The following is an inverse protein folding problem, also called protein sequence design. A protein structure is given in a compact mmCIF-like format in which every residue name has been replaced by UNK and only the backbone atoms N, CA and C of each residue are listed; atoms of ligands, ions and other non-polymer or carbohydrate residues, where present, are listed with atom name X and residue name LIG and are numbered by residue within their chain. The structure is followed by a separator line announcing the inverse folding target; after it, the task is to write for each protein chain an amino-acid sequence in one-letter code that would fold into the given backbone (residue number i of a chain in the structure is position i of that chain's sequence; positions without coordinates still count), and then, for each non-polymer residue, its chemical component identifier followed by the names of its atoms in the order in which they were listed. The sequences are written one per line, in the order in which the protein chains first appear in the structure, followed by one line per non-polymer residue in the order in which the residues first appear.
data_IF_211187393202
#
_entry.id   IF_211187393202
#
_cell.length_a   1.000
_cell.length_b   1.000
_cell.length_c   1.000
_cell.angle_alpha   90.00
_cell.angle_beta   90.00
_cell.angle_gamma   90.00
#
_symmetry.space_group_name_H-M   'P 1'
#
loop_
_entity.id
_entity.type
_entity.pdbx_description
1 polymer ?
#
# COMPACT_ATOMS: atom_id res chain seq x y z
N UNK A 1 4.99 9.05 1.16
CA UNK A 1 5.18 7.78 2.30
C UNK A 1 3.97 7.80 3.14
N UNK A 2 3.53 6.28 3.52
CA UNK A 2 2.62 6.19 4.73
C UNK A 2 1.41 6.83 4.49
N UNK A 3 -0.01 6.78 3.22
CA UNK A 3 -1.24 7.12 3.55
C UNK A 3 -1.67 6.90 4.40
N UNK A 4 -2.61 7.85 5.24
CA UNK A 4 -2.64 7.50 6.74
C UNK A 4 -4.69 7.55 6.29
N UNK A 5 -5.67 7.05 7.21
CA UNK A 5 -7.24 7.06 6.94
C UNK A 5 -7.12 7.89 8.00
N UNK A 6 -8.22 9.11 8.17
CA UNK A 6 -8.77 9.84 8.67
C UNK A 6 -10.18 9.46 9.57
N UNK A 7 -10.19 9.22 11.09
CA UNK A 7 -11.43 8.87 11.57
C UNK A 7 -11.91 9.73 12.72
N UNK A 8 -13.02 9.90 12.42
CA UNK A 8 -14.47 10.71 13.17
C UNK A 8 -14.51 10.03 14.57
N UNK A 9 -15.05 8.95 14.70
CA UNK A 9 -14.66 8.31 15.53
C UNK A 9 -13.28 7.68 16.58
N UNK A 10 -13.11 7.65 17.72
CA UNK A 10 -12.31 7.27 18.27
C UNK A 10 -12.03 5.79 18.40
N UNK A 11 -10.84 5.61 17.55
CA UNK A 11 -10.85 4.11 17.04
C UNK A 11 -9.97 3.53 18.17
N UNK A 12 -9.24 1.89 18.48
CA UNK A 12 -8.87 1.30 19.00
C UNK A 12 -7.28 1.42 18.49
N UNK A 13 -6.29 2.24 18.87
CA UNK A 13 -5.11 2.54 18.06
C UNK A 13 -4.27 1.23 18.01
N UNK A 14 -4.44 0.47 19.16
CA UNK A 14 -3.60 -1.39 18.97
C UNK A 14 -3.67 -1.77 17.90
N UNK A 15 -4.95 -1.71 17.54
CA UNK A 15 -5.58 -2.83 15.78
C UNK A 15 -4.81 -1.76 14.70
N UNK A 16 -4.74 -0.33 14.93
CA UNK A 16 -3.85 0.28 13.54
C UNK A 16 -2.93 0.07 13.59
N UNK A 17 -2.28 -0.76 12.28
CA UNK A 17 -1.17 -1.26 12.19
C UNK A 17 -0.99 -0.97 10.97
N UNK A 18 -2.05 0.06 10.24
CA UNK A 18 -1.57 0.00 8.54
C UNK A 18 -0.09 0.68 8.36
N UNK A 19 0.70 1.76 8.92
CA UNK A 19 1.53 2.11 8.51
C UNK A 19 2.58 2.34 9.67
N UNK A 20 3.41 2.41 9.56
CA UNK A 20 5.13 2.75 10.64
C UNK A 20 6.19 3.83 10.01
N UNK A 21 6.13 4.56 10.79
CA UNK A 21 6.71 6.04 10.76
C UNK A 21 8.27 5.80 11.47
N UNK A 22 9.36 5.97 10.79
CA UNK A 22 10.59 5.92 11.55
C UNK A 22 10.96 7.08 12.14
N UNK A 23 11.05 7.19 13.55
CA UNK A 23 11.77 8.89 14.18
C UNK A 23 13.52 8.47 13.86
N UNK A 24 14.08 9.54 13.28
CA UNK A 24 15.82 9.40 13.43
C UNK A 24 16.21 10.20 14.28
N UNK A 25 17.54 10.24 14.52
CA UNK A 25 18.54 11.28 15.43
C UNK A 25 17.67 12.24 15.76
N UNK A 26 17.21 13.09 14.62
CA UNK A 26 16.56 14.41 15.11
C UNK A 26 15.22 15.02 15.87
N UNK A 27 15.03 13.70 15.86
CA UNK A 27 13.27 13.38 16.83
C UNK A 27 12.26 14.04 15.71
N UNK A 28 12.71 14.35 14.47
CA UNK A 28 11.31 14.97 13.55
C UNK A 28 10.66 14.03 13.12
N UNK A 29 9.15 14.82 12.63
CA UNK A 29 8.45 13.67 12.17
C UNK A 29 7.64 14.33 11.21
N UNK A 30 7.43 14.52 9.48
CA UNK A 30 6.97 15.27 8.84
C UNK A 30 5.55 14.48 8.38
N UNK A 31 4.38 15.56 8.38
CA UNK A 31 3.11 15.29 8.07
C UNK A 31 2.77 16.05 6.71
N UNK A 32 2.23 15.56 5.87
CA UNK A 32 1.37 16.64 4.91
C UNK A 32 -0.36 15.89 5.17
N UNK A 33 -1.00 17.09 5.25
CA UNK A 33 -2.46 16.75 5.11
C UNK A 33 -3.09 17.31 4.04
N UNK A 34 -3.58 16.73 3.77
CA UNK A 34 -4.53 16.98 2.36
C UNK A 34 -6.09 17.78 2.84
N UNK A 35 -6.26 18.90 2.25
CA UNK A 35 -7.25 19.31 3.05
C UNK A 35 -8.68 19.17 2.51
N UNK A 36 -8.39 18.83 1.13
CA UNK A 36 -9.71 18.51 -0.06
C UNK A 36 -10.40 19.78 -0.01
N UNK A 37 -11.49 20.27 0.51
CA UNK A 37 -12.17 21.49 0.54
C UNK A 37 -12.53 21.90 2.33
N UNK A 38 -11.99 21.03 3.16
CA UNK A 38 -11.85 21.55 4.15
C UNK A 38 -10.76 22.68 5.25
N UNK A 39 -11.44 22.88 6.00
CA UNK A 39 -11.03 23.95 6.73
C UNK A 39 -10.41 23.20 8.21
N UNK A 40 -8.68 23.43 8.45
CA UNK A 40 -8.44 23.60 9.39
C UNK A 40 -8.24 24.45 10.76
N UNK A 41 -8.81 24.05 11.57
CA UNK A 41 -8.46 24.73 12.60
C UNK A 41 -7.73 24.83 13.35
N UNK A 42 -7.14 23.97 14.05
CA UNK A 42 -5.92 23.62 14.71
C UNK A 42 -5.60 21.87 14.18
N UNK A 43 -4.36 21.81 14.46
CA UNK A 43 -3.40 20.30 14.76
C UNK A 43 -2.75 20.17 16.16
N UNK A 44 -3.03 18.77 16.48
CA UNK A 44 -2.36 18.56 17.75
C UNK A 44 -2.13 17.47 17.70
N UNK A 45 -1.03 16.45 18.43
CA UNK A 45 -0.76 15.22 18.56
C UNK A 45 -0.67 14.67 19.93
N UNK A 46 -0.75 13.33 19.76
CA UNK A 46 0.03 12.50 20.96
C UNK A 46 0.21 11.42 20.59
N UNK A 47 1.64 11.05 20.87
CA UNK A 47 2.41 9.63 21.15
C UNK A 47 1.85 8.90 22.81
N UNK A 48 1.46 7.69 22.34
CA UNK A 48 1.12 6.89 23.57
C UNK A 48 1.68 5.69 23.64
N UNK A 49 1.64 4.66 24.51
CA UNK A 49 1.80 3.52 24.52
C UNK A 49 1.13 2.74 23.55
N UNK A 50 1.54 1.35 22.87
CA UNK A 50 0.62 0.77 21.45
C UNK A 50 -0.58 0.43 22.61
N UNK A 51 -0.46 0.03 23.99
CA UNK A 51 -2.47 -0.04 24.62
C UNK A 51 -3.34 1.23 24.81
N UNK A 52 -2.32 2.29 24.35
CA UNK A 52 -3.13 3.11 24.90
C UNK A 52 -3.39 4.00 25.88
N UNK A 53 -2.90 2.84 27.05
CA UNK A 53 -3.11 3.58 28.44
C UNK A 53 -2.15 4.67 28.63
N UNK A 54 -0.94 4.80 28.51
CA UNK A 54 -0.19 5.53 29.10
C UNK A 54 0.08 6.66 27.68
N UNK A 55 -0.07 8.27 28.20
CA UNK A 55 0.48 9.10 27.40
C UNK A 55 2.10 9.13 27.60
N UNK A 56 2.80 9.08 26.68
CA UNK A 56 4.31 9.72 26.48
C UNK A 56 4.42 10.81 26.67
N UNK A 57 3.69 11.15 25.22
CA UNK A 57 3.81 13.02 24.94
C UNK A 57 2.40 13.71 24.16
N UNK A 58 2.73 15.23 24.25
CA UNK A 58 1.55 15.21 23.19
C UNK A 58 1.49 17.00 23.58
N UNK A 59 0.98 17.40 22.22
CA UNK A 59 1.09 18.99 22.14
C UNK A 59 0.17 19.64 21.29
N UNK A 60 0.09 20.77 20.99
CA UNK A 60 -0.41 21.49 19.89
C UNK A 60 0.46 22.86 19.39
N UNK A 61 1.48 22.88 19.61
CA UNK A 61 2.63 23.52 19.10
C UNK A 61 3.46 22.97 18.26
N UNK A 62 3.04 22.99 17.09
CA UNK A 62 3.59 22.22 15.82
C UNK A 62 3.96 23.50 14.27
N UNK A 63 4.85 23.17 13.81
CA UNK A 63 5.70 24.11 12.80
C UNK A 63 4.21 23.51 11.60
N UNK A 64 3.45 24.53 11.36
CA UNK A 64 2.37 24.71 10.01
C UNK A 64 3.12 25.30 8.94
N UNK A 65 3.04 24.52 7.72
CA UNK A 65 2.96 25.08 6.67
C UNK A 65 2.00 25.32 5.65
N UNK A 66 0.71 26.15 4.89
CA UNK A 66 -0.28 25.68 4.22
C UNK A 66 0.17 26.13 2.99
N UNK A 67 0.10 25.54 1.99
CA UNK A 67 0.48 25.58 0.27
C UNK A 67 -0.85 25.56 -0.17
N UNK A 68 -1.48 25.89 0.58
CA UNK A 68 -2.74 25.93 -0.58
C UNK A 68 -3.67 24.42 -0.44
N UNK A 69 -3.38 23.16 -1.10
CA UNK A 69 -3.68 21.87 -1.46
C UNK A 69 -3.20 21.00 0.06
N UNK A 70 -2.43 20.87 0.83
CA UNK A 70 -1.63 20.51 1.91
C UNK A 70 -1.34 21.40 2.65
N UNK A 71 -1.65 20.95 4.16
CA UNK A 71 -0.95 21.59 5.49
C UNK A 71 0.05 20.90 5.57
N UNK A 72 1.22 20.96 5.42
CA UNK A 72 2.80 20.29 6.04
C UNK A 72 2.63 20.66 7.20
N UNK A 73 3.11 19.46 8.22
CA UNK A 73 3.18 19.82 9.74
C UNK A 73 4.33 19.05 10.15
N UNK A 74 5.20 19.72 10.87
CA UNK A 74 6.34 18.91 11.87
C UNK A 74 5.98 18.95 12.74
N UNK A 75 6.53 17.81 13.19
CA UNK A 75 6.54 17.30 14.69
C UNK A 75 7.89 17.49 15.17
N UNK A 76 8.46 18.06 16.10
CA UNK A 76 9.58 17.92 16.90
C UNK A 76 9.40 16.97 18.54
N UNK A 77 9.31 15.53 18.30
CA UNK A 77 9.16 15.29 19.32
C UNK A 77 10.33 15.29 20.73
N UNK A 78 9.88 15.21 21.72
CA UNK A 78 10.98 14.81 23.26
C UNK A 78 11.79 14.04 22.81
N UNK A 79 12.79 13.63 23.88
CA UNK A 79 13.66 12.76 24.21
C UNK A 79 12.88 11.66 25.59
N UNK A 80 11.84 10.97 24.91
CA UNK A 80 11.38 9.83 25.73
C UNK A 80 11.23 8.85 25.11
N UNK A 81 11.43 8.61 24.06
CA UNK A 81 11.41 7.16 22.99
C UNK A 81 12.66 6.51 22.71
N UNK A 82 11.96 5.22 23.48
CA UNK A 82 13.34 4.27 23.19
C UNK A 82 13.56 3.46 22.33
N UNK A 83 15.23 3.38 21.93
CA UNK A 83 15.32 2.68 20.47
C UNK A 83 14.71 1.72 20.56
N UNK A 84 14.37 1.41 19.40
CA UNK A 84 13.34 -0.07 18.34
C UNK A 84 12.12 -0.32 19.46
N UNK A 85 11.50 0.21 20.13
CA UNK A 85 10.21 0.38 20.68
C UNK A 85 9.22 1.11 20.08
N UNK A 86 8.21 0.35 19.95
CA UNK A 86 6.61 0.92 19.12
C UNK A 86 5.90 2.22 19.81
N UNK A 87 5.20 3.18 19.43
CA UNK A 87 4.40 3.94 20.32
C UNK A 87 3.94 3.83 19.35
N UNK A 88 2.73 4.47 19.81
CA UNK A 88 1.14 4.97 18.82
C UNK A 88 1.60 6.71 18.45
N UNK A 89 1.43 6.89 17.17
CA UNK A 89 0.87 7.97 17.16
C UNK A 89 -0.53 8.70 16.74
N UNK A 90 -0.82 9.50 17.18
CA UNK A 90 -2.12 10.02 17.05
C UNK A 90 -2.07 11.35 16.69
N UNK A 91 -2.48 11.94 15.36
CA UNK A 91 -2.80 12.92 14.92
C UNK A 91 -3.89 13.29 14.88
N UNK A 92 -4.61 14.55 15.51
CA UNK A 92 -5.88 15.00 15.60
C UNK A 92 -5.72 16.66 15.14
N UNK A 93 -6.62 16.34 14.14
CA UNK A 93 -7.07 17.59 13.34
C UNK A 93 -8.71 18.48 13.47
N UNK A 94 -8.51 19.41 13.83
CA UNK A 94 -9.94 19.84 14.00
C UNK A 94 -10.12 20.87 13.14
N UNK A 95 -11.44 20.98 12.52
CA UNK A 95 -11.66 21.41 11.11
C UNK A 95 -12.80 22.49 11.77
N UNK A 96 -12.86 23.43 10.55
CA UNK A 96 -14.21 24.71 11.05
C UNK A 96 -15.99 24.15 11.48
N UNK A 97 -15.75 22.87 10.69
CA UNK A 97 -17.15 22.04 11.11
C UNK A 97 -17.45 21.71 12.09
N UNK A 98 -16.54 21.93 13.04
CA UNK A 98 -16.68 20.65 14.58
C UNK A 98 -16.20 19.66 14.34
N UNK A 99 -15.64 19.00 13.49
CA UNK A 99 -15.43 17.89 13.27
C UNK A 99 -13.89 17.74 13.47
N UNK A 100 -13.46 16.14 14.67
CA UNK A 100 -12.71 16.20 15.05
C UNK A 100 -12.11 14.70 14.54
N UNK A 101 -11.13 14.93 13.28
CA UNK A 101 -10.30 13.67 12.67
C UNK A 101 -9.30 13.12 13.55
N UNK A 102 -9.27 11.46 13.85
CA UNK A 102 -7.89 11.69 14.25
C UNK A 102 -7.51 10.16 12.76
N UNK A 103 -5.90 10.32 13.19
CA UNK A 103 -5.32 9.84 12.50
C UNK A 103 -4.44 8.97 13.07
N UNK A 104 -4.10 7.29 12.74
CA UNK A 104 -3.66 6.81 13.66
C UNK A 104 -2.28 6.01 12.89
N UNK A 105 -1.13 5.73 13.56
CA UNK A 105 0.14 5.19 12.97
C UNK A 105 1.15 4.78 14.13
N UNK A 106 1.77 3.62 13.78
CA UNK A 106 2.65 2.79 14.39
C UNK A 106 3.91 3.89 14.57
N UNK A 107 4.91 4.04 15.50
CA UNK A 107 5.85 4.60 16.17
C UNK A 107 6.70 4.02 16.07
N UNK A 108 7.97 4.03 15.52
CA UNK A 108 9.34 3.96 16.10
C UNK A 108 10.32 4.49 16.23
N UNK A 109 11.57 4.48 17.35
CA UNK A 109 12.62 5.42 17.25
C UNK A 109 13.70 4.81 16.42
N UNK A 110 14.88 4.71 15.43
CA UNK A 110 15.12 4.22 14.98
C UNK A 110 16.61 4.77 15.36
N UNK A 111 16.92 5.98 15.76
CA UNK A 111 18.09 6.47 16.09
C UNK A 111 18.93 6.81 14.55
N UNK A 112 20.39 6.75 14.27
CA UNK A 112 20.96 6.05 12.75
C UNK A 112 20.02 4.85 12.61
N UNK A 113 19.51 4.96 10.56
CA UNK A 113 19.08 4.61 10.09
C UNK A 113 19.18 4.63 8.68
N UNK A 114 19.23 3.62 8.02
CA UNK A 114 18.99 3.09 6.49
C UNK A 114 17.83 3.21 5.64
N UNK A 115 16.75 3.52 6.07
CA UNK A 115 15.80 3.53 5.77
C UNK A 115 15.60 3.95 4.21
N UNK A 116 16.04 5.10 3.63
CA UNK A 116 16.16 5.66 2.51
C UNK A 116 17.04 4.77 1.29
N UNK A 117 17.79 4.12 2.19
CA UNK A 117 19.00 3.43 1.35
C UNK A 117 17.83 2.14 0.63
N UNK A 118 17.53 1.49 1.55
CA UNK A 118 16.32 0.48 1.22
C UNK A 118 15.15 0.72 0.57
N UNK A 119 14.13 2.05 0.48
CA UNK A 119 13.54 2.66 -0.06
C UNK A 119 14.18 2.87 -1.88
N UNK A 120 15.39 3.37 -1.93
CA UNK A 120 16.34 3.53 -3.15
C UNK A 120 16.43 1.89 -3.78
N UNK A 121 16.56 1.44 -3.52
CA UNK A 121 16.75 -0.54 -3.58
C UNK A 121 15.39 -0.80 -3.75
N UNK A 122 14.41 -0.70 -3.29
CA UNK A 122 12.76 -1.20 -3.53
C UNK A 122 12.41 -0.36 -4.85
N UNK A 123 12.31 1.10 -4.92
CA UNK A 123 12.38 1.56 -6.27
C UNK A 123 13.21 1.16 -7.73
N UNK A 124 14.12 1.02 -7.14
CA UNK A 124 15.25 0.44 -8.61
C UNK A 124 15.11 -0.72 -8.56
N UNK A 125 14.55 -1.64 -8.00
CA UNK A 125 13.71 -3.02 -8.51
C UNK A 125 12.91 -3.01 -9.12
N UNK A 126 12.11 -1.95 -8.74
CA UNK A 126 10.24 -1.92 -9.43
C UNK A 126 10.65 -1.82 -10.82
N UNK A 127 11.53 -0.65 -10.76
CA UNK A 127 12.18 -0.29 -12.19
C UNK A 127 12.75 -1.09 -13.15
N UNK A 128 13.78 -2.37 -12.55
CA UNK A 128 13.92 -3.26 -13.53
C UNK A 128 12.70 -4.32 -13.67
N UNK A 129 11.68 -4.20 -12.99
CA UNK A 129 10.82 -5.38 -12.53
C UNK A 129 10.04 -4.46 -14.28
N UNK A 130 9.90 -3.49 -13.88
CA UNK A 130 8.80 -2.54 -15.39
C UNK A 130 9.44 -2.74 -16.94
N UNK A 131 11.01 -2.52 -16.61
CA UNK A 131 11.89 -2.39 -17.91
C UNK A 131 12.08 -3.79 -18.82
N UNK A 132 11.74 -4.70 -17.56
CA UNK A 132 12.51 -6.15 -18.62
C UNK A 132 13.74 -6.47 -18.11
N UNK A 133 14.14 -6.10 -17.30
CA UNK A 133 15.50 -6.26 -16.83
C UNK A 133 15.68 -7.27 -16.19
N UNK A 134 15.46 -8.81 -16.62
CA UNK A 134 15.19 -9.94 -16.40
C UNK A 134 16.64 -10.46 -15.68
N UNK A 135 17.97 -9.67 -16.54
CA UNK A 135 19.36 -9.98 -15.39
C UNK A 135 19.55 -9.19 -14.27
N UNK A 136 19.29 -8.54 -14.47
CA UNK A 136 18.99 -7.11 -13.15
C UNK A 136 18.37 -7.78 -12.30
N UNK A 137 17.09 -8.02 -12.35
CA UNK A 137 16.52 -9.00 -11.04
C UNK A 137 16.97 -10.42 -10.47
N UNK A 138 17.53 -10.79 -11.50
CA UNK A 138 17.85 -12.23 -11.01
C UNK A 138 18.84 -12.33 -9.94
N UNK A 139 19.95 -11.26 -9.97
CA UNK A 139 21.20 -11.00 -9.00
C UNK A 139 19.95 -11.05 -7.68
N UNK A 140 19.04 -10.66 -7.33
CA UNK A 140 17.93 -10.83 -6.21
C UNK A 140 16.92 -11.88 -5.59
N UNK A 141 16.87 -12.92 -6.80
CA UNK A 141 16.20 -14.00 -6.58
C UNK A 141 16.85 -15.43 -6.30
N UNK A 142 15.67 -15.85 -5.09
CA UNK A 142 16.11 -17.60 -5.01
C UNK A 142 15.64 -18.24 -5.46
N UNK A 143 15.36 -18.06 -6.48
CA UNK A 143 14.46 -19.40 -7.72
C UNK A 143 15.05 -21.27 -7.28
N UNK A 144 14.25 -21.33 -6.88
CA UNK A 144 13.51 -22.53 -6.19
C UNK A 144 13.43 -24.19 -6.99
N UNK A 145 12.57 -23.36 -8.34
CA UNK A 145 11.46 -24.24 -8.93
C UNK A 145 10.06 -24.72 -8.46
N UNK A 146 9.71 -23.51 -7.42
CA UNK A 146 8.79 -24.34 -6.63
C UNK A 146 7.87 -23.41 -7.55
N UNK A 147 8.01 -22.06 -8.04
CA UNK A 147 6.98 -21.27 -9.20
C UNK A 147 6.97 -21.98 -10.16
N UNK A 148 5.82 -22.44 -11.04
CA UNK A 148 5.82 -22.56 -12.38
C UNK A 148 6.32 -21.55 -13.32
N UNK A 149 6.09 -20.44 -13.47
CA UNK A 149 6.10 -19.39 -14.05
C UNK A 149 4.95 -18.84 -14.87
N UNK A 150 3.76 -20.04 -14.79
CA UNK A 150 2.95 -18.98 -15.83
C UNK A 150 1.74 -18.18 -14.81
N UNK A 151 1.83 -18.04 -13.86
CA UNK A 151 0.65 -17.25 -13.15
C UNK A 151 1.63 -15.97 -12.92
N UNK A 152 0.56 -14.84 -13.70
CA UNK A 152 1.56 -13.54 -13.45
C UNK A 152 0.48 -13.20 -12.30
N UNK A 153 -0.42 -13.00 -11.50
CA UNK A 153 -1.05 -12.92 -10.63
C UNK A 153 -0.49 -12.77 -9.38
N UNK A 154 0.26 -13.78 -8.69
CA UNK A 154 0.88 -14.04 -8.21
C UNK A 154 2.29 -14.28 -8.00
N UNK A 155 3.74 -13.30 -7.90
CA UNK A 155 5.23 -13.41 -7.70
C UNK A 155 5.31 -13.42 -6.75
N UNK A 156 7.08 -14.08 -6.16
CA UNK A 156 7.41 -14.13 -5.05
C UNK A 156 8.96 -13.87 -5.46
N UNK A 157 9.82 -13.82 -4.26
CA UNK A 157 11.40 -14.08 -4.46
C UNK A 157 11.75 -15.40 -5.10
N UNK A 158 11.21 -16.47 -5.13
CA UNK A 158 11.58 -17.42 -5.59
C UNK A 158 10.98 -17.82 -7.01
N UNK A 159 10.03 -17.18 -7.67
CA UNK A 159 9.68 -17.24 -8.98
C UNK A 159 10.97 -16.76 -10.21
N UNK A 160 10.98 -16.88 -11.47
CA UNK A 160 12.10 -17.07 -12.55
C UNK A 160 11.81 -15.42 -12.85
N UNK A 161 13.16 -14.88 -13.06
CA UNK A 161 13.27 -13.43 -13.89
C UNK A 161 12.02 -13.14 -14.61
N UNK A 162 11.85 -13.93 -16.02
CA UNK A 162 11.10 -13.74 -16.58
C UNK A 162 9.42 -13.31 -16.08
N UNK A 163 8.49 -13.81 -15.49
CA UNK A 163 7.71 -13.69 -14.64
C UNK A 163 7.73 -12.22 -13.74
N UNK A 164 8.64 -12.19 -12.83
CA UNK A 164 8.86 -10.91 -12.57
C UNK A 164 9.44 -9.75 -13.11
N UNK A 165 9.69 -9.90 -13.72
CA UNK A 165 9.70 -8.78 -15.49
C UNK A 165 8.57 -8.77 -16.27
N UNK A 166 7.47 -9.78 -15.88
CA UNK A 166 5.94 -9.40 -16.54
C UNK A 166 6.07 -10.39 -17.45
N UNK A 167 6.76 -11.35 -17.60
CA UNK A 167 7.06 -12.41 -19.03
C UNK A 167 6.80 -11.31 -20.38
N UNK A 168 6.17 -12.06 -21.04
CA UNK A 168 5.73 -11.22 -22.24
C UNK A 168 4.68 -9.61 -22.74
N UNK A 169 4.03 -9.69 -21.74
CA UNK A 169 3.60 -8.30 -21.20
C UNK A 169 3.73 -7.57 -21.25
N UNK A 170 3.29 -6.35 -22.04
CA UNK A 170 3.92 -5.22 -22.30
C UNK A 170 3.23 -4.37 -21.44
N UNK A 171 4.07 -3.47 -20.54
CA UNK A 171 3.38 -2.94 -19.39
C UNK A 171 3.70 -1.98 -19.04
N UNK A 172 2.96 -0.33 -19.11
CA UNK A 172 3.29 0.93 -18.96
C UNK A 172 2.40 1.29 -17.19
N UNK A 173 3.08 1.61 -16.15
CA UNK A 173 2.83 2.42 -15.18
C UNK A 173 1.71 3.68 -15.16
N UNK A 174 0.84 3.55 -14.30
CA UNK A 174 0.07 4.84 -14.35
C UNK A 174 0.13 5.53 -13.19
N UNK A 175 0.95 6.75 -13.15
CA UNK A 175 1.12 7.62 -12.07
C UNK A 175 2.30 7.03 -11.19
N UNK A 176 2.59 7.69 -10.35
CA UNK A 176 3.10 7.39 -8.86
C UNK A 176 2.76 6.24 -8.20
N UNK A 177 3.59 4.94 -7.68
CA UNK A 177 3.44 4.63 -6.76
C UNK A 177 3.18 4.68 -5.17
N UNK A 178 2.23 4.23 -4.69
CA UNK A 178 2.10 4.67 -3.14
C UNK A 178 2.77 4.06 -2.54
N UNK A 179 3.35 4.34 -1.44
CA UNK A 179 4.24 3.37 -0.51
C UNK A 179 3.77 3.62 0.63
N UNK A 180 4.41 2.74 1.39
CA UNK A 180 3.84 2.48 3.04
C UNK A 180 4.92 1.39 3.47
N UNK A 181 5.42 1.90 4.72
CA UNK A 181 6.05 0.81 5.69
C UNK A 181 5.07 0.23 6.86
N UNK A 182 5.64 -1.13 6.43
CA UNK A 182 4.94 -2.30 7.24
C UNK A 182 5.87 -2.95 8.58
N UNK A 183 7.28 -2.29 8.71
CA UNK A 183 8.02 -2.74 9.30
C UNK A 183 9.16 -1.83 9.13
N UNK A 184 9.91 -1.39 10.64
CA UNK A 184 11.17 -0.47 10.59
C UNK A 184 11.52 -0.70 11.84
N UNK A 185 12.91 -1.29 11.43
CA UNK A 185 14.24 -1.75 12.71
C UNK A 185 15.46 -1.19 12.43
N UNK A 186 16.37 -1.06 12.89
CA UNK A 186 17.72 -0.23 12.46
C UNK A 186 18.17 -0.71 11.35
N UNK A 187 18.02 -2.05 10.87
CA UNK A 187 18.90 -2.65 9.78
C UNK A 187 17.56 -3.20 8.67
N UNK A 188 16.69 -3.55 9.21
CA UNK A 188 15.36 -4.49 8.24
C UNK A 188 14.20 -2.91 8.16
N UNK A 189 13.76 -3.13 6.96
CA UNK A 189 12.70 -2.06 6.42
C UNK A 189 11.92 -3.28 5.26
N UNK A 190 10.51 -3.20 5.50
CA UNK A 190 9.35 -3.96 5.31
C UNK A 190 8.49 -2.73 4.52
N UNK A 191 8.12 -2.52 3.24
CA UNK A 191 7.17 -1.62 2.70
C UNK A 191 6.60 -2.37 1.59
N UNK A 192 4.73 -1.98 0.95
CA UNK A 192 4.46 -1.93 0.48
C UNK A 192 4.69 -1.49 -0.68
N UNK A 193 4.59 -1.21 -2.08
CA UNK A 193 4.12 -0.07 -3.24
C UNK A 193 2.82 -0.90 -3.78
N UNK A 194 1.66 0.19 -4.05
CA UNK A 194 0.86 0.16 -4.90
C UNK A 194 0.87 0.95 -5.99
N UNK A 195 -0.07 0.14 -6.96
CA UNK A 195 0.08 1.30 -8.33
C UNK A 195 -0.82 0.19 -9.34
N UNK A 196 -1.06 1.18 -10.49
CA UNK A 196 -1.72 0.54 -11.26
C UNK A 196 -0.52 0.30 -12.72
N UNK A 197 -1.07 -0.66 -13.27
CA UNK A 197 -0.27 -1.14 -15.13
C UNK A 197 -1.35 -0.95 -16.01
N UNK A 198 -1.23 -0.27 -17.51
CA UNK A 198 -1.80 -1.03 -18.63
C UNK A 198 -0.97 -1.71 -19.17
N UNK A 199 -1.92 -3.08 -19.65
CA UNK A 199 -1.10 -3.94 -20.62
C UNK A 199 -1.52 -2.90 -21.63
N UNK A 200 -0.31 -2.68 -22.78
CA UNK A 200 -0.67 -1.69 -23.69
C UNK A 200 -1.22 -2.59 -25.12
N UNK A 201 -0.93 -3.67 -25.19
CA UNK A 201 -1.46 -4.68 -26.28
C UNK A 201 -2.52 -4.63 -26.41
N UNK A 202 -3.31 -4.84 -25.53
CA UNK A 202 -4.70 -5.30 -25.11
C UNK A 202 -5.33 -4.58 -24.77
N UNK A 203 -4.96 -3.33 -24.15
CA UNK A 203 -5.39 -2.21 -23.24
C UNK A 203 -6.60 -2.24 -21.75
N UNK A 204 -5.81 -3.27 -20.96
CA UNK A 204 -6.61 -3.88 -20.02
C UNK A 204 -5.35 -3.25 -18.41
N UNK A 205 -6.43 -2.81 -17.88
CA UNK A 205 -5.70 -2.48 -16.79
C UNK A 205 -5.84 -3.36 -15.53
N UNK A 206 -4.29 -3.40 -14.47
CA UNK A 206 -4.42 -4.32 -13.56
C UNK A 206 -4.09 -3.18 -12.40
N UNK A 207 -4.54 -3.74 -10.78
CA UNK A 207 -3.72 -3.17 -9.72
C UNK A 207 -3.04 -4.32 -9.39
N UNK A 208 -1.94 -3.63 -8.86
CA UNK A 208 -0.59 -4.31 -8.07
C UNK A 208 -0.30 -3.82 -7.46
N UNK A 209 0.14 -5.10 -6.07
CA UNK A 209 0.89 -4.38 -4.93
C UNK A 209 2.15 -5.34 -4.82
N UNK A 210 2.90 -4.71 -4.71
CA UNK A 210 4.18 -5.39 -4.30
C UNK A 210 5.02 -5.46 -2.52
N UNK A 211 5.48 -6.18 -2.37
CA UNK A 211 5.83 -6.51 -0.58
C UNK A 211 7.26 -6.52 -0.76
N UNK A 212 8.15 -5.50 -0.31
CA UNK A 212 9.46 -5.78 -0.22
C UNK A 212 10.25 -6.23 1.73
N UNK A 213 11.00 -6.94 2.18
CA UNK A 213 11.45 -7.16 3.17
C UNK A 213 12.56 -7.00 3.10
N UNK A 214 13.56 -6.34 3.55
CA UNK A 214 15.23 -5.77 3.63
C UNK A 214 15.70 -5.76 4.07
N UNK A 215 17.17 -5.92 4.05
CA UNK A 215 17.85 -5.90 5.34
C UNK A 215 18.89 -5.07 4.56
N UNK A 216 19.24 -3.62 5.35
CA UNK A 216 20.75 -2.81 5.20
C UNK A 216 22.06 -3.71 5.71
N UNK A 217 22.93 -3.83 4.84
CA UNK A 217 24.43 -4.05 5.49
C UNK A 217 25.51 -3.12 5.12
N UNK A 218 26.53 -2.72 5.82
CA UNK A 218 27.48 -1.87 5.32
C UNK A 218 27.97 -1.90 3.51
N UNK A 219 27.70 -3.21 3.09
CA UNK A 219 28.31 -3.45 2.41
C UNK A 219 27.14 -3.99 0.62
N UNK A 220 25.99 -4.09 1.52
CA UNK A 220 24.56 -3.84 -0.11
C UNK A 220 23.35 -4.41 1.17
N UNK A 221 22.73 -3.79 0.35
CA UNK A 221 20.84 -4.39 0.64
C UNK A 221 20.61 -5.69 0.61
N UNK A 222 19.98 -6.48 1.01
CA UNK A 222 19.71 -7.81 0.87
C UNK A 222 18.08 -7.70 0.70
N UNK A 223 17.58 -8.18 -0.47
CA UNK A 223 15.95 -8.79 -0.41
C UNK A 223 15.63 -9.95 0.53
N UNK A 224 15.27 -9.82 1.55
CA UNK A 224 14.39 -11.00 2.35
C UNK A 224 13.68 -11.79 1.70
N UNK A 225 12.63 -10.95 1.19
CA UNK A 225 11.53 -11.37 0.85
C UNK A 225 10.96 -10.06 -0.42
N UNK A 226 10.32 -10.68 -1.00
CA UNK A 226 9.51 -10.06 -2.35
C UNK A 226 8.42 -10.98 -2.40
N UNK A 227 7.39 -9.68 -2.92
CA UNK A 227 5.65 -10.64 -3.27
C UNK A 227 5.07 -9.54 -4.26
N UNK A 228 4.71 -9.88 -5.37
CA UNK A 228 3.88 -9.14 -6.25
C UNK A 228 2.06 -10.02 -6.45
N UNK A 229 1.38 -9.35 -6.29
CA UNK A 229 -0.44 -9.09 -6.48
C UNK A 229 -0.34 -8.74 -7.62
N UNK A 230 -1.04 -9.31 -8.72
CA UNK A 230 -1.78 -8.28 -10.35
C UNK A 230 -2.94 -8.69 -10.09
N UNK A 231 -4.01 -8.10 -9.72
CA UNK A 231 -5.96 -8.38 -10.03
C UNK A 231 -5.91 -7.35 -10.98
N UNK A 232 -6.53 -7.63 -12.16
CA UNK A 232 -7.55 -6.97 -13.29
C UNK A 232 -8.38 -6.47 -13.07
N UNK A 233 -8.49 -4.95 -12.92
CA UNK A 233 -9.37 -3.80 -12.62
C UNK A 233 -10.82 -4.15 -13.66
N UNK A 234 -11.95 -4.65 -13.30
CA UNK A 234 -13.16 -4.67 -13.54
C UNK A 234 -13.83 -3.36 -13.63
N UNK A 235 -14.58 -3.25 -15.14
CA UNK A 235 -15.18 -1.78 -15.51
C UNK A 235 -16.59 -2.16 -15.28
N UNK A 236 -17.33 -1.62 -14.91
CA UNK A 236 -18.98 -1.86 -14.83
C UNK A 236 -19.08 -1.55 -16.32
N UNK A 237 -20.00 -2.74 -16.83
CA UNK A 237 -20.63 -2.83 -17.98
C UNK A 237 -19.47 -3.63 -19.61
N UNK A 238 -18.40 -4.19 -19.02
CA UNK A 238 -18.04 -4.51 -19.51
C UNK A 238 -18.33 -6.28 -20.02
N UNK A 239 -18.02 -6.64 -21.46
CA UNK A 239 -18.19 -8.36 -21.37
C UNK A 239 -17.22 -8.76 -20.66
N UNK A 240 -17.54 -10.05 -20.10
CA UNK A 240 -16.25 -11.20 -19.55
C UNK A 240 -16.45 -12.47 -20.19
N UNK A 241 -17.36 -12.27 -20.90
CA UNK A 241 -17.82 -13.69 -21.81
C UNK A 241 -17.13 -13.99 -22.78
N UNK A 242 -15.77 -14.61 -23.05
CA UNK A 242 -15.09 -15.26 -24.15
C UNK A 242 -15.50 -16.78 -24.69
N UNK A 243 -15.86 -16.77 -26.13
CA UNK A 243 -15.91 -18.40 -25.93
C UNK A 243 -16.92 -19.35 -25.08
N UNK A 244 -18.12 -18.64 -25.07
CA UNK A 244 -19.15 -19.08 -23.34
C UNK A 244 -18.37 -19.32 -21.81
N UNK A 245 -17.05 -18.72 -21.61
CA UNK A 245 -16.44 -19.06 -20.36
C UNK A 245 -16.63 -17.15 -20.07
N UNK A 246 -16.93 -17.51 -18.43
CA UNK A 246 -16.46 -16.04 -17.67
C UNK A 246 -15.26 -15.95 -17.33
N UNK A 247 -14.50 -14.61 -17.79
CA UNK A 247 -13.17 -14.79 -17.82
C UNK A 247 -12.83 -13.51 -17.04
N UNK A 248 -12.39 -14.06 -15.89
CA UNK A 248 -11.48 -12.88 -15.07
C UNK A 248 -10.06 -12.40 -15.65
N UNK A 249 -9.63 -12.28 -16.17
CA UNK A 249 -7.92 -12.32 -16.64
C UNK A 249 -7.40 -12.68 -15.46
N UNK A 250 -5.87 -12.01 -15.20
CA UNK A 250 -5.16 -12.32 -14.80
C UNK A 250 -5.31 -11.97 -13.12
N UNK A 251 -5.56 -12.47 -12.42
CA UNK A 251 -5.98 -12.41 -10.71
C UNK A 251 -4.72 -12.72 -9.77
N UNK A 252 -4.58 -11.90 -8.42
CA UNK A 252 -3.69 -13.16 -7.70
C UNK A 252 -4.30 -13.98 -6.95
N UNK A 253 -5.39 -14.19 -6.96
CA UNK A 253 -6.35 -15.55 -6.32
C UNK A 253 -7.40 -15.95 -7.00
N UNK A 254 -7.93 -17.23 -6.48
CA UNK A 254 -9.42 -17.86 -7.21
C UNK A 254 -10.50 -16.99 -6.76
N UNK A 255 -11.28 -16.10 -7.75
CA UNK A 255 -12.20 -15.71 -7.42
C UNK A 255 -13.57 -16.05 -6.51
N UNK A 256 -13.93 -16.03 -5.65
CA UNK A 256 -15.01 -16.38 -5.13
C UNK A 256 -16.18 -16.14 -5.51
N UNK A 257 -17.18 -17.31 -5.65
CA UNK A 257 -18.50 -16.88 -6.60
C UNK A 257 -19.55 -17.36 -6.15
N UNK A 258 -21.03 -16.83 -6.79
CA UNK A 258 -21.92 -18.03 -6.64
C UNK A 258 -23.04 -17.59 -7.69
N UNK A 259 -24.01 -18.63 -8.38
CA UNK A 259 -24.86 -18.03 -9.25
C UNK A 259 -26.18 -18.75 -8.78
N UNK A 260 -27.28 -17.62 -9.19
CA UNK A 260 -28.45 -18.08 -8.77
C UNK A 260 -28.98 -19.53 -9.36
N UNK A 261 -30.28 -19.97 -8.46
CA UNK A 261 -31.39 -20.73 -9.18
C UNK A 261 -30.98 -21.30 -10.82
N UNK A 262 -31.21 -20.50 -11.36
CA UNK A 262 -31.46 -20.12 -12.98
C UNK A 262 -30.05 -20.40 -13.64
N UNK A 263 -28.63 -20.27 -13.06
CA UNK A 263 -27.35 -20.51 -13.47
C UNK A 263 -27.45 -18.92 -14.66
N UNK A 264 -28.06 -17.90 -14.63
CA UNK A 264 -28.26 -16.78 -15.37
C UNK A 264 -27.24 -15.29 -14.92
N UNK A 265 -27.61 -15.62 -13.90
CA UNK A 265 -26.10 -14.64 -13.11
C UNK A 265 -25.51 -14.68 -11.96
N UNK A 266 -23.96 -14.77 -11.79
CA UNK A 266 -22.94 -14.88 -11.36
C UNK A 266 -22.71 -13.51 -10.55
N UNK A 267 -22.70 -13.91 -9.18
CA UNK A 267 -21.95 -12.76 -8.12
C UNK A 267 -20.84 -13.25 -7.21
N UNK A 268 -20.15 -12.55 -7.48
CA UNK A 268 -18.48 -12.69 -6.89
C UNK A 268 -17.57 -11.57 -6.60
N UNK A 269 -16.77 -11.56 -5.64
CA UNK A 269 -16.13 -10.53 -5.11
C UNK A 269 -14.91 -10.68 -5.41
N UNK A 270 -14.63 -9.62 -5.57
CA UNK A 270 -13.10 -9.15 -6.28
C UNK A 270 -12.43 -7.74 -5.58
N UNK A 271 -11.19 -7.76 -5.24
CA UNK A 271 -10.79 -6.41 -4.62
C UNK A 271 -11.61 -5.68 -3.32
N UNK A 272 -12.26 -6.57 -2.93
CA UNK A 272 -13.21 -6.35 -1.80
C UNK A 272 -14.84 -5.45 -2.43
N UNK A 273 -14.55 -5.69 -3.43
CA UNK A 273 -16.20 -5.38 -4.25
C UNK A 273 -16.87 -6.64 -4.42
N UNK A 274 -18.04 -6.39 -4.68
CA UNK A 274 -18.92 -7.71 -4.65
C UNK A 274 -19.78 -6.90 -6.17
N UNK A 275 -19.87 -7.44 -7.43
CA UNK A 275 -19.61 -7.44 -9.10
C UNK A 275 -20.99 -8.69 -8.97
N UNK A 276 -21.68 -8.52 -9.69
CA UNK A 276 -22.95 -9.61 -10.29
C UNK A 276 -22.57 -9.50 -11.99
N UNK A 277 -22.67 -10.42 -12.76
CA UNK A 277 -22.70 -10.57 -14.40
C UNK A 277 -23.98 -11.32 -14.67
N UNK A 278 -24.74 -10.92 -15.38
CA UNK A 278 -25.92 -11.00 -16.00
C UNK A 278 -25.72 -11.94 -17.50
N UNK A 279 -25.40 -12.89 -17.74
CA UNK A 279 -25.38 -13.87 -18.71
C UNK A 279 -26.61 -13.22 -20.28
N UNK A 280 -27.65 -13.27 -19.96
CA UNK A 280 -28.70 -12.68 -20.70
C UNK A 280 -28.07 -11.43 -21.30
N UNK A 281 -27.91 -10.76 -20.36
CA UNK A 281 -27.82 -9.02 -20.78
C UNK A 281 -26.44 -8.90 -21.29
N UNK A 282 -25.55 -9.85 -20.50
CA UNK A 282 -24.16 -9.81 -21.21
C UNK A 282 -23.46 -9.00 -20.25
N UNK A 283 -23.97 -8.55 -19.55
CA UNK A 283 -23.22 -7.17 -18.72
C UNK A 283 -22.51 -7.37 -17.00
N UNK A 284 -21.87 -6.86 -16.48
CA UNK A 284 -20.58 -6.47 -15.39
C UNK A 284 -21.80 -5.74 -14.95
N UNK A 285 -22.24 -5.50 -13.66
CA UNK A 285 -22.23 -4.36 -12.58
C UNK A 285 -21.59 -4.23 -11.04
N UNK A 286 -21.04 -3.59 -10.79
CA UNK A 286 -20.85 -3.37 -9.21
C UNK A 286 -22.17 -3.01 -8.57
N UNK A 287 -22.64 -4.07 -7.57
CA UNK A 287 -23.10 -4.23 -6.85
C UNK A 287 -22.52 -3.18 -5.36
N UNK A 288 -21.64 -3.46 -4.98
CA UNK A 288 -21.42 -3.44 -3.67
C UNK A 288 -19.87 -3.16 -3.61
N UNK A 289 -19.54 -1.54 -3.23
CA UNK A 289 -17.70 -2.01 -3.17
C UNK A 289 -17.79 -0.31 -2.28
N UNK A 290 -16.58 -0.57 -1.72
CA UNK A 290 -15.81 1.14 -1.30
C UNK A 290 -15.42 1.67 -2.51
N UNK A 291 -15.83 2.99 -2.63
CA UNK A 291 -14.74 3.76 -3.18
C UNK A 291 -14.49 4.28 -2.95
N UNK A 292 -13.07 4.84 -2.95
CA UNK A 292 -11.87 5.96 -2.50
C UNK A 292 -12.48 7.02 -3.35
N UNK A 293 -13.15 7.64 -2.60
CA UNK A 293 -14.01 9.30 -3.02
C UNK A 293 -12.65 10.11 -3.52
#
# INVERSE_FOLDING_TARGET
YNEMHGYVEDMDGASMRDSVIGVSEDHKVGLALEKYNAQIKSVSYEVRSLDMSRLIEGGDDLQAEDDGKYLHVSLTLKDLLTQGEEYLLVLKVQTEDQDLVRFYSILTYLGTNHVQDCVDFAQRFHEMTLTGDSDGVLNYLEQDGSMDGKNLGYINIHSRSGPVTWGDMQVEQIGDPSLRFTELESDITALTMEYQVTNTEINEQYQVREAYRLRYTSTRIYLLAYERWTDKILEPGRQLVEDGKLSFGIQSSEPVYMKNTEENVVGFVEQGQLWSYDYGQNRLSLVYGFTDG
#
